data_IF_433211638739
#
_entry.id   IF_433211638739
#
_cell.length_a   1.000
_cell.length_b   1.000
_cell.length_c   1.000
_cell.angle_alpha   90.00
_cell.angle_beta   90.00
_cell.angle_gamma   90.00
#
_symmetry.space_group_name_H-M   'P 1'
#
loop_
_entity.id
_entity.type
_entity.pdbx_description
1 polymer ?
#
# COMPACT_ATOMS: atom_id res chain seq x y z
N UNK A 1 -4.05 -2.16 8.26
CA UNK A 1 -3.23 -2.35 8.96
C UNK A 1 -1.65 -3.23 8.96
N UNK A 2 -1.00 -3.14 8.67
CA UNK A 2 0.04 -4.11 8.42
C UNK A 2 1.58 -3.98 9.06
N UNK A 3 2.33 -4.54 9.17
CA UNK A 3 3.95 -4.72 10.12
C UNK A 3 4.67 -4.88 9.17
N UNK A 4 5.66 -4.14 9.28
CA UNK A 4 7.28 -4.71 8.86
C UNK A 4 8.48 -3.78 9.28
N UNK A 5 9.44 -4.47 9.63
CA UNK A 5 10.87 -3.83 10.22
C UNK A 5 10.33 -3.02 11.72
N UNK A 6 9.30 -3.74 12.65
CA UNK A 6 8.90 -3.46 13.93
C UNK A 6 7.53 -2.23 13.90
N UNK A 7 7.44 -1.50 12.32
CA UNK A 7 6.86 -1.06 12.12
C UNK A 7 5.14 -1.24 11.92
N UNK A 8 3.94 -0.33 12.06
CA UNK A 8 2.71 -0.79 12.11
C UNK A 8 2.35 -0.05 10.72
N UNK A 9 1.66 -0.03 9.59
CA UNK A 9 1.65 1.37 8.43
C UNK A 9 -0.12 0.83 8.20
N UNK A 10 -0.78 2.26 8.37
CA UNK A 10 -2.11 2.50 8.17
C UNK A 10 -1.97 3.81 7.23
N UNK A 11 -3.21 3.78 6.39
CA UNK A 11 -3.77 5.06 6.06
C UNK A 11 -5.17 5.61 6.65
N UNK A 12 -4.75 6.92 6.88
CA UNK A 12 -5.61 7.84 7.18
C UNK A 12 -6.75 8.55 6.61
N UNK A 13 -7.83 9.18 7.44
CA UNK A 13 -9.09 9.69 6.51
C UNK A 13 -8.52 10.65 5.40
N UNK A 14 -7.28 11.03 5.31
CA UNK A 14 -6.83 11.71 3.95
C UNK A 14 -6.02 11.44 3.09
N UNK A 15 -5.89 10.08 3.23
CA UNK A 15 -4.79 8.45 2.36
C UNK A 15 -3.67 9.49 2.58
N UNK A 16 -3.24 9.83 3.89
CA UNK A 16 -1.79 9.93 4.25
C UNK A 16 -1.47 8.50 5.00
N UNK A 17 -0.42 7.75 4.03
CA UNK A 17 -0.15 6.76 4.22
C UNK A 17 1.28 6.69 5.22
N UNK A 18 0.76 6.33 7.05
CA UNK A 18 1.32 6.38 7.95
C UNK A 18 1.90 5.43 8.87
N UNK A 19 3.42 5.25 9.38
CA UNK A 19 4.34 4.08 9.74
C UNK A 19 4.88 4.73 11.06
N UNK A 20 4.14 3.82 11.89
CA UNK A 20 4.37 4.62 13.13
C UNK A 20 5.33 2.99 13.51
N UNK A 21 5.78 3.13 15.12
CA UNK A 21 6.97 2.78 15.90
C UNK A 21 5.77 1.27 16.59
N UNK A 22 5.63 -0.13 16.57
CA UNK A 22 4.98 -0.89 17.41
C UNK A 22 4.84 -0.61 17.92
N UNK A 23 5.87 -0.06 18.95
CA UNK A 23 5.77 -0.33 20.70
C UNK A 23 5.75 1.06 21.35
N UNK A 24 5.39 2.26 20.62
CA UNK A 24 5.21 3.79 21.00
C UNK A 24 4.46 4.42 20.65
N UNK A 25 3.84 4.64 19.12
CA UNK A 25 2.98 4.88 18.94
C UNK A 25 4.10 6.20 17.60
N UNK A 26 5.20 5.85 18.01
CA UNK A 26 6.20 6.85 17.47
C UNK A 26 5.75 6.95 15.66
N UNK A 27 5.98 8.40 15.37
CA UNK A 27 5.33 8.30 13.66
C UNK A 27 7.17 8.16 12.97
N UNK A 28 7.29 7.11 12.83
CA UNK A 28 8.57 7.07 11.59
C UNK A 28 8.88 7.77 10.48
N UNK A 29 7.97 7.62 9.62
CA UNK A 29 7.27 8.38 8.02
C UNK A 29 5.84 8.57 8.05
N UNK A 30 5.59 10.02 7.52
CA UNK A 30 4.21 9.86 6.42
C UNK A 30 4.61 10.31 5.36
N UNK A 31 4.05 9.86 4.20
CA UNK A 31 3.88 9.85 2.72
C UNK A 31 2.52 10.69 3.13
N UNK A 32 2.38 11.88 2.33
CA UNK A 32 1.54 12.56 1.75
C UNK A 32 0.68 12.49 0.49
N UNK A 33 1.95 11.80 -0.03
CA UNK A 33 2.09 12.63 -1.95
C UNK A 33 0.30 11.43 -2.99
N UNK A 34 -0.01 10.68 -1.65
CA UNK A 34 -1.36 9.95 -2.22
C UNK A 34 -2.76 10.42 -1.52
N UNK A 35 -2.58 11.61 -0.88
CA UNK A 35 -3.38 12.65 -0.36
C UNK A 35 -4.33 12.85 -1.59
N UNK A 36 -5.91 12.24 -0.86
CA UNK A 36 -6.99 12.05 -1.35
C UNK A 36 -7.49 11.33 -2.52
N UNK A 37 -6.81 10.41 -2.48
CA UNK A 37 -6.70 9.19 -3.70
C UNK A 37 -7.18 7.85 -3.00
N UNK A 38 -8.28 7.56 -2.04
CA UNK A 38 -9.06 7.35 -1.36
C UNK A 38 -8.13 5.68 -1.08
N UNK A 39 -7.48 5.51 -0.76
CA UNK A 39 -6.32 4.49 -0.23
C UNK A 39 -7.05 2.91 0.39
N UNK A 40 -6.70 2.15 -0.60
CA UNK A 40 -6.75 0.31 0.02
C UNK A 40 -5.87 0.76 1.54
N UNK A 41 -6.21 -0.92 2.65
CA UNK A 41 -5.53 -0.69 3.39
C UNK A 41 -4.20 -1.42 3.25
N UNK A 42 -2.78 -0.67 3.76
CA UNK A 42 -2.02 -1.13 3.28
C UNK A 42 -1.19 -2.30 3.73
N UNK A 43 -0.64 -3.27 2.92
CA UNK A 43 -0.06 -4.68 2.94
C UNK A 43 1.78 -4.50 2.77
N UNK A 44 2.17 -5.20 4.06
CA UNK A 44 3.87 -5.50 3.20
C UNK A 44 4.44 -6.81 2.85
N UNK A 45 4.99 -6.06 1.49
CA UNK A 45 5.37 -7.49 0.91
C UNK A 45 6.76 -7.20 0.48
N UNK A 46 7.69 -7.48 1.08
CA UNK A 46 8.96 -7.76 0.94
C UNK A 46 9.34 -6.68 1.98
N UNK A 47 10.46 -5.55 1.34
CA UNK A 47 10.75 -4.60 1.62
C UNK A 47 9.78 -3.38 1.12
N UNK A 48 8.57 -3.52 0.94
CA UNK A 48 7.64 -2.46 0.97
C UNK A 48 6.42 -2.39 1.06
N UNK A 49 5.42 -1.70 1.12
CA UNK A 49 4.51 -1.10 1.46
C UNK A 49 3.53 -1.25 0.05
N UNK A 50 2.33 -2.24 0.01
CA UNK A 50 1.35 -2.06 -0.93
C UNK A 50 0.18 -1.25 -1.01
N UNK A 51 -0.02 -0.17 -1.56
CA UNK A 51 -1.23 0.27 -1.36
C UNK A 51 -1.92 0.44 -2.65
N UNK A 52 -3.58 0.56 -3.17
CA UNK A 52 -3.76 0.88 -4.00
C UNK A 52 -5.16 1.80 -4.08
N UNK A 53 -5.06 2.44 -5.26
CA UNK A 53 -6.22 3.96 -4.85
C UNK A 53 -7.21 3.53 -5.92
N UNK A 54 -8.19 4.58 -5.54
CA UNK A 54 -9.27 4.48 -6.25
C UNK A 54 -9.58 5.02 -7.63
N UNK A 55 -8.30 5.12 -8.28
CA UNK A 55 -7.92 5.68 -10.08
C UNK A 55 -7.53 4.45 -10.41
N UNK A 56 -6.46 3.43 -9.56
CA UNK A 56 -6.59 2.03 -10.57
C UNK A 56 -5.58 1.57 -10.06
N UNK A 57 -4.51 2.49 -8.85
CA UNK A 57 -2.67 2.43 -9.70
C UNK A 57 -2.93 2.12 -8.35
N UNK A 58 -1.55 1.08 -8.57
CA UNK A 58 -1.01 0.41 -7.39
C UNK A 58 0.38 0.84 -7.19
N UNK A 59 0.65 1.83 -5.79
CA UNK A 59 1.74 2.45 -5.26
C UNK A 59 2.83 1.27 -4.27
N UNK A 60 3.88 1.04 -4.60
CA UNK A 60 4.91 0.67 -3.67
C UNK A 60 5.76 1.60 -3.44
N UNK A 61 5.98 1.53 -2.15
CA UNK A 61 6.66 2.29 -1.03
C UNK A 61 7.58 1.92 -0.08
N UNK A 62 8.81 2.33 0.13
CA UNK A 62 9.78 1.76 0.76
C UNK A 62 9.39 1.74 2.81
N UNK A 63 9.67 0.52 3.17
CA UNK A 63 9.39 0.72 4.69
C UNK A 63 10.01 1.16 5.05
N UNK A 64 11.13 1.94 4.77
CA UNK A 64 12.11 2.77 5.47
C UNK A 64 12.28 3.71 5.65
N UNK A 65 11.59 4.54 4.47
CA UNK A 65 11.51 6.25 4.03
C UNK A 65 10.29 6.49 4.01
N UNK A 66 9.39 5.64 3.44
CA UNK A 66 8.31 5.93 2.97
C UNK A 66 8.00 6.91 1.58
N UNK A 67 9.26 6.59 1.04
CA UNK A 67 9.23 7.26 -0.69
C UNK A 67 8.49 6.15 -1.48
N UNK A 68 7.69 6.67 -2.94
CA UNK A 68 7.01 6.26 -3.80
C UNK A 68 8.25 5.78 -4.46
N UNK A 69 8.40 4.27 -4.45
CA UNK A 69 9.33 3.29 -5.36
C UNK A 69 9.25 2.99 -6.68
N UNK A 70 7.67 2.77 -6.67
CA UNK A 70 7.06 2.40 -7.89
C UNK A 70 5.47 2.65 -7.88
N UNK A 71 5.29 2.72 -8.95
CA UNK A 71 3.49 2.63 -9.52
C UNK A 71 3.47 1.88 -10.71
N UNK A 72 2.28 1.41 -10.63
CA UNK A 72 1.62 0.47 -12.17
C UNK A 72 0.13 0.45 -11.77
N UNK A 73 -0.59 0.49 -13.40
CA UNK A 73 -2.04 0.94 -12.93
C UNK A 73 -2.53 -0.46 -13.46
N UNK A 74 -3.79 -1.02 -12.32
CA UNK A 74 -4.23 -2.32 -12.58
C UNK A 74 -5.39 -2.50 -13.43
N UNK A 75 -6.29 -1.49 -13.11
CA UNK A 75 -7.52 -1.37 -13.68
C UNK A 75 -7.87 0.13 -13.67
N UNK A 76 -8.57 0.71 -14.65
CA UNK A 76 -8.91 1.61 -15.14
C UNK A 76 -10.74 2.00 -14.34
N UNK A 77 -11.20 1.14 -13.82
CA UNK A 77 -12.25 1.70 -12.73
C UNK A 77 -12.05 1.23 -11.33
N UNK A 78 -10.78 1.50 -11.10
CA UNK A 78 -10.02 1.78 -9.74
C UNK A 78 -9.76 0.62 -8.83
N UNK A 79 -9.49 0.16 -7.58
CA UNK A 79 -9.04 -0.55 -6.65
C UNK A 79 -9.96 -0.23 -5.47
N UNK A 80 -10.61 -1.28 -4.65
CA UNK A 80 -11.86 -0.72 -3.14
C UNK A 80 -11.11 -2.33 -2.58
N UNK A 81 -10.67 -3.39 -3.13
CA UNK A 81 -10.56 -4.61 -2.22
C UNK A 81 -8.96 -4.71 -2.11
N UNK A 82 -9.18 -5.29 -0.81
CA UNK A 82 -7.91 -5.41 -0.02
C UNK A 82 -7.09 -6.13 -0.92
N UNK A 83 -5.94 -6.28 -0.52
CA UNK A 83 -4.70 -6.52 -1.29
C UNK A 83 -4.47 -7.55 -0.62
N UNK A 84 -3.95 -8.76 -1.18
CA UNK A 84 -3.60 -9.77 -0.69
C UNK A 84 -2.08 -10.68 -1.10
N UNK A 85 -1.35 -10.50 0.10
CA UNK A 85 -0.33 -11.27 -0.15
C UNK A 85 0.03 -12.61 -0.07
N UNK A 86 0.63 -13.64 -0.93
CA UNK A 86 0.45 -14.79 -0.32
C UNK A 86 1.66 -15.60 -1.71
N UNK A 87 2.37 -16.47 -0.74
CA UNK A 87 3.88 -16.95 -1.77
C UNK A 87 4.64 -16.01 -2.04
N UNK A 88 4.35 -15.05 -1.57
CA UNK A 88 5.83 -13.72 -1.99
C UNK A 88 4.79 -13.04 -2.87
N UNK A 89 3.81 -13.43 -3.46
CA UNK A 89 2.92 -12.41 -4.42
C UNK A 89 2.14 -11.43 -3.97
N UNK A 90 1.28 -10.71 -4.48
CA UNK A 90 0.47 -9.47 -4.10
C UNK A 90 -0.27 -9.68 -5.13
N UNK A 91 -1.86 -9.77 -5.12
CA UNK A 91 -2.71 -10.23 -5.78
C UNK A 91 -3.80 -8.86 -5.61
N UNK A 92 -4.07 -8.66 -6.47
CA UNK A 92 -4.60 -7.36 -6.73
C UNK A 92 -5.95 -7.17 -7.52
N UNK A 93 -7.40 -7.01 -7.00
CA UNK A 93 -8.66 -7.45 -7.54
C UNK A 93 -9.19 -6.06 -7.87
N UNK A 94 -9.54 -5.29 -8.96
CA UNK A 94 -9.74 -4.42 -10.00
C UNK A 94 -11.54 -4.44 -9.60
N UNK A 95 -11.71 -2.99 -9.72
CA UNK A 95 -13.30 -2.94 -9.65
C UNK A 95 -13.92 -3.50 -11.23
N UNK A 96 -13.18 -2.92 -12.13
CA UNK A 96 -13.69 -3.65 -13.41
C UNK A 96 -13.50 -5.39 -13.67
N UNK A 97 -13.24 -5.93 -12.55
CA UNK A 97 -12.84 -7.50 -12.79
C UNK A 97 -11.51 -7.89 -12.99
N UNK A 98 -10.53 -6.88 -13.22
CA UNK A 98 -8.79 -7.50 -13.65
C UNK A 98 -9.02 -8.05 -12.23
N UNK A 99 -7.94 -8.83 -12.60
CA UNK A 99 -6.96 -10.03 -11.52
C UNK A 99 -5.54 -9.76 -11.77
N UNK A 100 -4.98 -9.58 -11.48
CA UNK A 100 -3.35 -9.30 -11.48
C UNK A 100 -2.64 -9.54 -9.77
N UNK A 101 -1.56 -10.85 -10.48
CA UNK A 101 -0.73 -11.14 -9.19
C UNK A 101 0.63 -10.46 -9.75
N UNK A 102 1.24 -9.96 -9.17
CA UNK A 102 2.97 -9.44 -9.14
C UNK A 102 3.86 -9.86 -8.13
N UNK A 103 4.86 -10.86 -8.83
CA UNK A 103 5.67 -10.98 -8.15
C UNK A 103 6.90 -9.98 -7.72
N UNK A 104 7.58 -9.66 -6.18
CA UNK A 104 8.08 -8.52 -6.30
C UNK A 104 9.20 -9.27 -6.06
N UNK A 105 10.64 -8.90 -6.17
CA UNK A 105 12.11 -9.25 -6.10
C UNK A 105 12.80 -8.12 -5.19
#
# INVERSE_FOLDING_TARGET
>A
MDQGFGNIYYSNDESHLVAVRDNSSDVVWQNEELQYRDLTAPKTISNYVAVADFEGYLHLISQIDGRIIGRTRIDNDGVRSNLIVEDGSLIVYGNGGSLVSLTIE
#
